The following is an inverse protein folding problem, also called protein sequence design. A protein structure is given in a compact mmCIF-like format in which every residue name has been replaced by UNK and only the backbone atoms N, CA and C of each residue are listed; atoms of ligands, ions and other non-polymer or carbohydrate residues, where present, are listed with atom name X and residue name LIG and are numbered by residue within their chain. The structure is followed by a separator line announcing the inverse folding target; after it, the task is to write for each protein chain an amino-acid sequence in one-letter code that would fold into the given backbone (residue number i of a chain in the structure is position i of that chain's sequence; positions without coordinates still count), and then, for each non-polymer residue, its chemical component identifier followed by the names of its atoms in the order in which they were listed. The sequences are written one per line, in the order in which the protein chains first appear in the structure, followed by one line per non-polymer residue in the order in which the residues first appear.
data_IF_057806488184
#
_entry.id   IF_057806488184
#
_cell.length_a   1.000
_cell.length_b   1.000
_cell.length_c   1.000
_cell.angle_alpha   90.00
_cell.angle_beta   90.00
_cell.angle_gamma   90.00
#
_symmetry.space_group_name_H-M   'P 1'
#
loop_
_entity.id
_entity.type
_entity.pdbx_description
1 polymer ?
#
# COMPACT_ATOMS: atom_id res chain seq x y z
N UNK A 1 -34.03 21.78 57.29
CA UNK A 1 -32.77 21.81 56.82
C UNK A 1 -32.92 20.53 56.09
N UNK A 2 -33.45 19.96 54.83
CA UNK A 2 -33.46 18.84 54.09
C UNK A 2 -32.36 19.59 53.27
N UNK A 3 -30.89 18.59 53.06
CA UNK A 3 -29.97 18.51 51.82
C UNK A 3 -30.86 17.38 50.81
N UNK A 4 -30.56 17.63 49.40
CA UNK A 4 -30.49 16.97 48.58
C UNK A 4 -29.40 16.47 48.28
N UNK A 5 -28.84 15.18 47.84
CA UNK A 5 -27.90 14.79 47.22
C UNK A 5 -28.24 14.47 45.76
N UNK A 6 -27.65 14.97 45.01
CA UNK A 6 -27.68 14.90 43.89
C UNK A 6 -26.52 13.83 43.15
N UNK A 7 -27.08 12.71 42.96
CA UNK A 7 -26.18 11.62 41.83
C UNK A 7 -25.92 12.36 40.75
N UNK A 8 -24.57 12.30 40.13
CA UNK A 8 -24.27 12.34 38.87
C UNK A 8 -24.13 11.02 38.23
N UNK A 9 -25.00 11.04 37.42
CA UNK A 9 -24.40 9.60 36.91
C UNK A 9 -23.61 9.98 35.69
N UNK A 10 -22.00 9.15 35.65
CA UNK A 10 -21.32 9.73 34.58
C UNK A 10 -21.78 8.22 33.55
N UNK A 11 -22.81 8.45 32.62
CA UNK A 11 -22.45 7.32 31.45
C UNK A 11 -21.01 7.19 30.60
N UNK A 12 -20.55 6.41 30.89
CA UNK A 12 -18.97 5.84 30.58
C UNK A 12 -19.71 5.63 29.02
N UNK A 13 -19.69 6.10 28.05
CA UNK A 13 -19.64 5.66 26.58
C UNK A 13 -18.31 4.88 26.02
N UNK A 14 -18.14 3.35 26.08
CA UNK A 14 -17.27 2.58 26.00
C UNK A 14 -17.14 2.47 24.74
N UNK A 15 -16.43 3.07 23.86
CA UNK A 15 -16.11 3.29 22.20
C UNK A 15 -16.05 1.80 22.12
N UNK A 16 -16.12 1.07 21.44
CA UNK A 16 -16.46 -0.07 20.96
C UNK A 16 -15.31 0.22 19.70
N UNK A 17 -13.97 -0.12 19.62
CA UNK A 17 -13.01 0.21 18.79
C UNK A 17 -13.53 -1.07 17.53
N UNK A 18 -14.44 -1.37 16.89
CA UNK A 18 -14.67 -1.78 15.97
C UNK A 18 -13.19 -2.14 15.82
N UNK A 19 -12.30 -3.88 15.54
CA UNK A 19 -11.45 -4.08 14.48
C UNK A 19 -11.68 -4.80 13.51
N UNK A 20 -11.68 -3.89 12.44
CA UNK A 20 -11.68 -4.48 11.07
C UNK A 20 -11.53 -5.79 11.01
N UNK A 21 -11.77 -7.12 10.27
CA UNK A 21 -11.07 -8.44 10.16
C UNK A 21 -9.75 -7.80 9.67
N UNK A 22 -8.74 -7.62 9.77
CA UNK A 22 -7.41 -7.76 9.06
C UNK A 22 -7.10 -8.73 7.83
N UNK A 23 -7.27 -8.58 6.73
CA UNK A 23 -7.18 -8.62 5.76
C UNK A 23 -5.46 -8.89 5.06
N UNK A 24 -5.09 -10.08 4.98
CA UNK A 24 -3.17 -10.44 3.88
C UNK A 24 -3.62 -10.15 2.82
N UNK A 25 -3.73 -8.87 2.30
CA UNK A 25 -4.82 -9.15 0.94
C UNK A 25 -4.41 -7.63 0.49
N UNK A 26 -4.23 -7.36 -0.96
CA UNK A 26 -4.29 -6.06 -1.62
C UNK A 26 -5.54 -5.43 -2.02
N UNK A 27 -5.68 -4.46 -1.66
CA UNK A 27 -4.97 -3.55 -1.23
C UNK A 27 -4.64 -3.87 0.70
N UNK A 28 -3.11 -3.47 0.96
CA UNK A 28 -3.28 -3.21 1.92
C UNK A 28 -4.11 -2.78 3.41
N UNK A 29 -4.47 -1.86 3.29
CA UNK A 29 -5.79 -0.75 4.10
C UNK A 29 -6.86 -0.91 2.72
N UNK A 30 -7.87 -1.17 3.48
CA UNK A 30 -9.54 -0.52 3.13
C UNK A 30 -10.32 0.13 3.23
N UNK A 31 -9.69 0.85 4.08
CA UNK A 31 -11.04 1.96 4.77
C UNK A 31 -10.64 3.18 4.75
N UNK A 32 -9.81 3.39 3.73
CA UNK A 32 -9.31 4.96 3.38
C UNK A 32 -8.62 5.10 2.36
N UNK A 33 -8.20 5.38 1.56
CA UNK A 33 -6.89 5.93 -0.15
C UNK A 33 -5.60 6.15 0.69
N UNK A 34 -5.10 5.51 -0.12
CA UNK A 34 -3.71 5.32 0.39
C UNK A 34 -2.44 5.14 -0.86
N UNK A 35 -1.73 5.95 -0.82
CA UNK A 35 -0.57 5.91 -1.99
C UNK A 35 0.94 6.41 -1.74
N UNK A 36 1.70 6.17 -2.61
CA UNK A 36 3.19 6.56 -2.57
C UNK A 36 3.62 5.80 -1.10
N UNK A 37 3.45 4.44 -0.93
CA UNK A 37 4.01 3.57 0.40
C UNK A 37 5.44 3.86 0.39
N UNK A 38 5.98 4.13 1.60
CA UNK A 38 7.69 4.22 1.91
C UNK A 38 7.52 3.25 3.26
N UNK A 39 7.84 1.55 2.79
CA UNK A 39 7.90 0.91 4.30
C UNK A 39 9.09 0.87 5.14
N UNK A 40 8.80 0.59 6.07
CA UNK A 40 10.83 1.09 6.40
C UNK A 40 10.34 -0.48 8.05
N UNK A 41 11.74 -0.31 8.44
CA UNK A 41 11.83 -1.64 9.95
C UNK A 41 12.55 -0.67 10.97
N UNK A 42 11.44 -0.56 12.42
CA UNK A 42 11.98 -0.17 13.06
C UNK A 42 11.63 -0.78 14.29
N UNK A 43 12.72 -1.06 15.20
CA UNK A 43 12.71 -2.27 16.11
C UNK A 43 11.74 -3.38 15.90
N UNK A 44 12.25 -4.24 15.11
CA UNK A 44 11.56 -5.50 14.22
C UNK A 44 10.37 -4.94 13.62
N UNK A 45 9.59 -4.30 13.71
CA UNK A 45 8.22 -3.77 13.08
C UNK A 45 8.38 -2.92 11.77
N UNK A 46 7.08 -3.71 11.26
CA UNK A 46 7.66 -2.93 10.01
C UNK A 46 6.62 -1.67 10.54
N UNK A 47 6.55 -0.19 9.55
CA UNK A 47 6.11 1.12 9.51
C UNK A 47 5.97 1.24 7.70
N UNK A 48 4.40 1.88 7.43
CA UNK A 48 3.94 2.17 5.93
C UNK A 48 3.86 3.95 6.12
N UNK A 49 4.30 4.86 5.69
CA UNK A 49 4.38 5.96 5.67
C UNK A 49 3.31 7.00 4.06
N UNK A 50 1.94 5.85 4.14
CA UNK A 50 1.49 6.83 2.36
C UNK A 50 1.43 7.84 2.70
N UNK A 51 1.21 8.63 1.78
CA UNK A 51 0.06 9.84 1.29
C UNK A 51 -1.33 8.96 1.40
N UNK A 52 -1.96 9.95 1.82
CA UNK A 52 -3.61 10.20 2.06
C UNK A 52 -3.94 10.54 0.64
N UNK A 53 -4.87 10.38 -0.12
CA UNK A 53 -5.63 10.71 -1.40
C UNK A 53 -6.85 10.45 -0.61
N UNK A 54 -7.79 11.76 -0.88
CA UNK A 54 -8.94 12.34 -0.39
C UNK A 54 -10.02 12.48 -1.45
N UNK A 55 -11.34 12.49 -1.55
CA UNK A 55 -11.81 13.38 -1.95
C UNK A 55 -11.86 14.65 -2.44
N UNK A 56 -11.79 16.00 -3.26
CA UNK A 56 -12.00 17.00 -2.91
C UNK A 56 -12.70 17.93 -2.21
N UNK A 57 -12.46 18.52 -1.50
CA UNK A 57 -13.89 19.22 -0.59
C UNK A 57 -13.99 20.53 -0.86
N UNK A 58 -15.30 20.63 -0.89
CA UNK A 58 -15.78 22.27 -1.60
C UNK A 58 -15.29 23.10 -1.83
N UNK A 59 -13.76 23.19 -0.28
CA UNK A 59 -13.28 24.78 -0.50
C UNK A 59 -11.49 24.01 -1.31
N UNK A 60 -11.93 23.58 -1.61
CA UNK A 60 -10.28 22.99 -2.66
C UNK A 60 -10.65 23.86 -3.76
N UNK A 61 -9.78 25.00 -4.27
CA UNK A 61 -9.96 25.47 -5.50
C UNK A 61 -8.81 25.02 -6.47
N UNK A 62 -8.11 24.12 -6.72
CA UNK A 62 -7.41 23.25 -7.59
C UNK A 62 -8.13 22.55 -8.20
N UNK A 63 -7.77 21.44 -9.27
CA UNK A 63 -8.12 20.93 -9.82
C UNK A 63 -8.88 19.45 -9.43
N UNK A 64 -10.31 19.32 -9.16
CA UNK A 64 -10.64 18.29 -8.35
C UNK A 64 -10.73 16.81 -8.79
N UNK A 65 -10.25 17.11 -9.58
CA UNK A 65 -9.65 15.95 -11.06
C UNK A 65 -8.51 15.00 -11.08
N UNK A 66 -8.01 15.91 -9.63
CA UNK A 66 -5.88 15.71 -9.68
C UNK A 66 -6.02 15.00 -8.38
N UNK A 67 -4.56 15.15 -8.03
CA UNK A 67 -4.41 14.62 -6.54
C UNK A 67 -4.37 15.76 -5.30
N UNK A 68 -5.51 14.97 -4.45
CA UNK A 68 -5.73 15.90 -3.38
C UNK A 68 -5.28 15.33 -1.78
N UNK A 69 -4.82 15.65 -1.04
CA UNK A 69 -3.94 15.04 -0.41
C UNK A 69 -4.20 17.00 0.88
N UNK A 70 -4.26 16.04 2.28
CA UNK A 70 -4.45 17.07 3.29
C UNK A 70 -3.13 16.45 4.58
N UNK A 71 -3.24 15.52 4.65
CA UNK A 71 -2.63 14.87 5.76
C UNK A 71 -1.71 13.39 5.34
N UNK A 72 -0.80 12.99 6.35
CA UNK A 72 0.20 11.32 6.28
C UNK A 72 -0.22 11.07 7.86
N UNK A 73 -0.98 9.53 7.33
CA UNK A 73 -1.00 8.39 8.34
C UNK A 73 -0.20 7.71 8.45
N UNK A 74 0.37 6.96 9.55
CA UNK A 74 1.25 6.00 9.72
C UNK A 74 0.33 4.39 9.98
N UNK A 75 0.68 3.64 9.39
CA UNK A 75 0.30 2.32 9.63
C UNK A 75 1.77 1.27 10.13
N UNK A 76 1.37 0.84 11.13
CA UNK A 76 2.32 -0.93 11.39
C UNK A 76 1.94 -2.26 11.43
N UNK A 77 2.64 -3.00 11.07
CA UNK A 77 2.29 -4.41 11.41
C UNK A 77 3.58 -5.05 11.60
N UNK A 78 2.84 -6.06 12.57
CA UNK A 78 4.15 -7.28 13.18
C UNK A 78 4.14 -8.54 11.97
N UNK A 79 3.62 -8.72 11.20
CA UNK A 79 3.28 -10.00 10.31
C UNK A 79 3.07 -9.67 9.01
N UNK A 80 2.91 -8.33 8.48
CA UNK A 80 2.62 -7.75 6.82
C UNK A 80 0.94 -8.17 6.49
N UNK A 81 0.48 -8.66 7.98
CA UNK A 81 -1.33 -9.31 7.38
C UNK A 81 -2.24 -8.38 8.71
N UNK A 82 -1.62 -8.02 10.00
CA UNK A 82 -3.20 -6.61 10.73
C UNK A 82 -2.01 -5.58 11.00
N UNK A 83 -2.49 -4.84 10.03
CA UNK A 83 -2.26 -3.25 10.16
C UNK A 83 -2.81 -2.34 11.24
N UNK A 84 -2.20 -1.45 11.92
CA UNK A 84 -2.53 -0.89 13.04
C UNK A 84 -2.47 0.80 12.19
N UNK A 85 -3.45 1.53 12.25
CA UNK A 85 -3.20 3.12 12.07
C UNK A 85 -3.09 3.67 13.27
N UNK A 86 -2.37 4.21 13.34
CA UNK A 86 -1.51 5.03 14.13
C UNK A 86 -2.23 6.67 14.11
N UNK A 87 -3.10 6.87 13.24
CA UNK A 87 -3.84 8.31 12.56
C UNK A 87 -2.77 9.19 12.23
N UNK A 88 -3.30 10.36 12.28
CA UNK A 88 -2.51 11.56 11.78
C UNK A 88 -1.48 11.69 12.12
N UNK A 89 -0.53 12.12 11.58
CA UNK A 89 0.78 12.41 12.27
C UNK A 89 1.43 13.64 11.73
N UNK A 90 1.16 13.97 10.50
CA UNK A 90 1.31 15.41 10.23
C UNK A 90 0.49 16.00 9.07
N UNK A 91 0.01 17.36 9.01
CA UNK A 91 -1.05 17.67 7.98
C UNK A 91 -0.77 19.15 7.91
N UNK A 92 -1.19 19.71 6.58
CA UNK A 92 -1.04 20.97 6.15
C UNK A 92 -1.20 21.67 6.92
N UNK A 93 -2.06 21.72 7.68
CA UNK A 93 -2.46 22.87 8.26
C UNK A 93 -1.32 23.31 9.65
N UNK A 94 -0.82 21.90 9.74
CA UNK A 94 0.32 21.59 10.91
C UNK A 94 1.63 22.56 10.89
N UNK A 95 2.05 22.57 9.18
CA UNK A 95 3.43 23.53 8.68
C UNK A 95 3.28 24.29 8.51
N UNK A 96 3.66 25.51 9.43
CA UNK A 96 3.85 26.86 9.51
C UNK A 96 3.93 27.88 8.23
N UNK A 97 5.61 26.97 7.45
CA UNK A 97 5.25 27.17 6.28
C UNK A 97 4.72 26.85 5.25
N UNK A 98 3.93 25.97 5.09
CA UNK A 98 3.16 25.19 3.70
C UNK A 98 1.38 26.51 3.87
N UNK A 99 1.25 26.19 2.39
CA UNK A 99 -0.02 26.80 2.00
C UNK A 99 -1.07 26.05 3.05
N UNK A 100 -1.96 26.21 3.85
CA UNK A 100 -2.83 24.95 4.36
C UNK A 100 -4.04 24.93 3.37
N UNK A 101 -4.14 25.21 2.15
CA UNK A 101 -5.32 25.25 1.21
C UNK A 101 -4.89 24.88 -0.09
N UNK A 102 -3.30 24.14 -0.28
CA UNK A 102 -2.53 23.58 -1.32
C UNK A 102 -3.21 22.36 -1.46
N UNK A 103 -3.66 21.06 -0.62
CA UNK A 103 -3.85 19.71 -0.42
C UNK A 103 -2.90 19.00 -1.61
N UNK A 104 -1.95 19.42 -1.41
CA UNK A 104 -0.53 18.83 -1.86
C UNK A 104 0.51 18.41 -1.13
N UNK A 105 0.06 17.76 -0.11
CA UNK A 105 1.06 16.76 0.98
C UNK A 105 1.28 15.42 0.68
N UNK A 106 2.03 15.56 -0.72
CA UNK A 106 2.47 14.49 -1.67
C UNK A 106 3.37 13.20 -1.26
N UNK A 107 3.98 12.37 -1.69
CA UNK A 107 4.89 10.93 -1.18
C UNK A 107 5.56 11.19 -0.12
N UNK A 108 6.18 10.89 0.71
CA UNK A 108 7.00 11.14 1.80
C UNK A 108 7.70 10.17 2.01
N UNK A 109 8.62 10.46 3.03
CA UNK A 109 9.32 9.45 3.26
C UNK A 109 9.82 9.60 5.16
N UNK A 110 10.58 8.47 5.51
CA UNK A 110 11.25 8.42 6.81
C UNK A 110 12.08 7.40 7.32
N UNK A 111 13.10 7.76 7.79
CA UNK A 111 14.14 7.48 8.23
C UNK A 111 14.33 7.39 9.65
N UNK A 112 15.35 6.81 10.64
CA UNK A 112 15.77 6.92 11.95
C UNK A 112 17.45 7.11 11.61
N UNK A 113 17.72 8.13 12.78
CA UNK A 113 19.23 8.83 12.90
C UNK A 113 19.39 9.38 14.24
N UNK A 114 20.14 8.82 15.33
CA UNK A 114 20.77 9.37 16.26
C UNK A 114 19.91 9.74 17.58
N UNK A 115 18.79 8.26 17.05
CA UNK A 115 17.51 8.50 18.43
C UNK A 115 16.52 9.01 18.01
N UNK A 116 16.36 9.84 16.55
CA UNK A 116 15.37 10.50 16.13
C UNK A 116 14.66 10.22 14.78
N UNK A 117 13.38 10.03 14.69
CA UNK A 117 12.58 10.02 13.42
C UNK A 117 12.81 10.88 12.68
N UNK A 118 12.91 11.66 11.37
CA UNK A 118 12.83 12.41 10.63
C UNK A 118 11.84 12.15 9.48
N UNK A 119 10.79 12.56 9.33
CA UNK A 119 9.71 12.48 8.21
C UNK A 119 9.59 13.52 7.01
N UNK A 120 10.08 13.61 6.30
CA UNK A 120 10.16 14.15 4.91
C UNK A 120 9.33 14.00 4.38
N UNK A 121 8.82 15.31 4.09
CA UNK A 121 7.44 15.36 3.07
C UNK A 121 7.43 16.62 1.80
N UNK A 122 6.37 16.85 0.75
CA UNK A 122 6.64 17.76 -0.09
C UNK A 122 5.37 18.54 0.52
N UNK A 123 5.38 19.85 0.06
CA UNK A 123 4.51 20.48 0.10
C UNK A 123 4.82 21.72 -0.44
N UNK A 124 3.25 23.05 -0.99
CA UNK A 124 3.43 23.91 -1.15
C UNK A 124 3.83 25.03 -0.59
N UNK A 125 4.75 26.03 -0.43
CA UNK A 125 4.83 27.31 0.19
C UNK A 125 3.79 27.91 0.38
N UNK A 126 3.43 28.85 1.72
CA UNK A 126 2.65 30.08 1.47
C UNK A 126 3.08 31.19 0.51
N UNK A 127 2.29 31.95 -0.05
CA UNK A 127 2.98 32.65 -0.83
C UNK A 127 2.96 33.97 -0.23
N UNK A 128 4.53 34.53 -0.58
CA UNK A 128 4.81 35.98 -0.05
C UNK A 128 4.27 36.61 -0.48
N UNK A 129 3.10 37.04 -1.19
CA UNK A 129 2.51 37.89 -1.72
C UNK A 129 2.93 38.59 -3.26
N UNK A 130 4.60 38.50 -3.01
CA UNK A 130 4.81 39.20 -4.48
C UNK A 130 4.40 38.26 -5.56
N UNK A 131 3.68 37.59 -5.81
CA UNK A 131 3.27 36.93 -7.08
C UNK A 131 1.77 36.37 -7.12
N UNK A 132 1.00 37.90 -6.90
CA UNK A 132 -0.41 37.51 -6.71
C UNK A 132 -1.27 38.35 -8.12
N UNK A 133 -1.51 37.56 -8.96
CA UNK A 133 -2.00 37.98 -10.22
C UNK A 133 -2.43 36.92 -11.19
N UNK A 134 -3.03 37.49 -12.51
CA UNK A 134 -3.34 36.34 -13.17
C UNK A 134 -2.40 35.38 -13.83
N UNK A 135 -1.32 36.21 -13.66
CA UNK A 135 0.01 35.16 -14.58
C UNK A 135 0.55 34.89 -13.26
N UNK A 136 0.33 34.59 -12.39
CA UNK A 136 1.57 34.21 -11.07
C UNK A 136 1.77 32.75 -11.39
N UNK A 137 2.93 32.66 -11.21
CA UNK A 137 3.37 31.14 -11.26
C UNK A 137 3.00 30.18 -10.19
N UNK A 138 2.21 29.20 -10.17
CA UNK A 138 2.45 28.19 -8.85
C UNK A 138 3.59 28.22 -7.88
N UNK A 139 3.42 28.34 -6.73
CA UNK A 139 4.98 28.23 -6.36
C UNK A 139 5.53 26.76 -6.39
N UNK A 140 6.85 26.03 -6.27
CA UNK A 140 7.50 24.92 -6.48
C UNK A 140 7.18 24.40 -5.06
N UNK A 141 6.98 23.63 -5.40
CA UNK A 141 7.19 22.52 -4.10
C UNK A 141 8.53 22.53 -3.33
N UNK A 142 8.42 22.67 -1.98
CA UNK A 142 9.20 22.77 -1.00
C UNK A 142 9.75 21.38 -0.42
N UNK A 143 10.67 20.46 0.66
CA UNK A 143 10.74 19.48 1.24
C UNK A 143 11.27 19.80 2.73
N UNK A 144 10.38 19.95 3.74
CA UNK A 144 9.71 20.04 4.24
C UNK A 144 10.19 19.00 5.33
N UNK A 145 10.32 19.21 6.34
CA UNK A 145 10.77 17.71 7.67
C UNK A 145 10.05 17.94 8.79
N UNK A 146 9.94 16.50 9.47
CA UNK A 146 8.74 16.84 10.62
C UNK A 146 9.81 15.87 11.45
N UNK A 147 10.17 15.91 12.68
CA UNK A 147 10.73 14.72 13.35
C UNK A 147 10.01 14.60 15.15
N UNK A 148 9.98 13.64 15.30
CA UNK A 148 9.79 12.71 16.40
C UNK A 148 10.54 11.91 17.22
N UNK A 149 10.20 10.88 18.46
CA UNK A 149 10.74 10.31 19.24
C UNK A 149 10.33 9.27 18.87
N UNK A 150 9.67 8.72 18.24
CA UNK A 150 8.87 7.73 17.92
C UNK A 150 8.13 7.66 16.52
N UNK A 151 8.08 6.36 15.61
CA UNK A 151 7.93 5.98 14.56
C UNK A 151 6.56 6.74 13.65
N UNK A 152 6.14 6.54 14.77
CA UNK A 152 4.40 6.75 14.94
C UNK A 152 3.77 8.23 15.31
N UNK A 153 5.13 8.82 15.82
CA UNK A 153 4.84 10.48 16.28
C UNK A 153 4.49 10.81 17.38
N UNK A 154 3.72 11.58 17.92
CA UNK A 154 3.95 12.91 17.03
C UNK A 154 5.15 13.85 16.67
N UNK A 155 5.00 13.49 15.13
CA UNK A 155 5.68 14.43 14.78
C UNK A 155 6.00 16.07 14.50
N UNK A 156 7.10 16.67 15.08
CA UNK A 156 6.85 18.19 14.95
C UNK A 156 7.68 18.58 13.60
N UNK A 157 6.59 19.25 12.26
CA UNK A 157 7.22 20.18 11.31
C UNK A 157 8.09 21.26 11.98
N UNK A 158 9.30 21.63 11.32
CA UNK A 158 10.31 22.65 11.52
C UNK A 158 9.66 23.62 10.60
N UNK A 159 10.38 24.85 11.41
CA UNK A 159 9.23 26.06 11.05
C UNK A 159 9.92 26.36 9.36
N UNK A 160 10.80 25.52 8.95
CA UNK A 160 10.96 25.89 7.68
C UNK A 160 11.39 24.55 6.87
N UNK A 161 11.43 24.82 5.62
CA UNK A 161 11.82 23.79 4.33
C UNK A 161 13.23 23.50 4.63
N UNK A 162 13.94 22.57 3.74
CA UNK A 162 15.37 22.32 3.36
C UNK A 162 15.94 23.04 2.52
N UNK A 163 16.51 24.25 2.46
CA UNK A 163 17.05 25.19 1.87
C UNK A 163 17.38 24.77 0.56
N UNK A 164 17.64 25.02 -0.66
CA UNK A 164 18.27 24.61 -1.54
C UNK A 164 17.82 23.35 -2.40
N UNK A 165 16.50 22.78 -2.06
CA UNK A 165 16.13 21.82 -2.58
C UNK A 165 14.28 22.42 -2.72
N UNK A 166 14.18 22.00 -4.59
CA UNK A 166 12.89 21.94 -4.83
C UNK A 166 12.55 21.07 -5.58
N UNK A 167 11.42 20.53 -5.21
CA UNK A 167 10.94 19.05 -5.75
C UNK A 167 9.75 18.56 -4.92
N UNK A 168 9.83 17.25 -5.45
CA UNK A 168 8.53 15.77 -4.83
C UNK A 168 9.12 14.86 -4.23
N UNK A 169 8.72 13.71 -3.82
CA UNK A 169 9.24 12.45 -3.83
C UNK A 169 10.44 12.52 -2.85
N UNK A 170 10.75 12.79 -1.78
CA UNK A 170 11.90 12.61 -1.36
C UNK A 170 12.25 11.19 -0.06
N UNK A 171 13.11 11.20 -0.49
CA UNK A 171 13.78 9.69 0.08
C UNK A 171 14.76 9.59 0.43
N UNK A 172 15.26 9.21 1.85
CA UNK A 172 16.71 9.08 2.20
C UNK A 172 17.16 7.91 2.21
N UNK A 173 18.12 7.94 1.97
CA UNK A 173 19.10 6.94 2.30
C UNK A 173 20.74 6.98 3.41
N UNK A 174 20.28 6.40 4.48
CA UNK A 174 21.40 6.41 5.07
C UNK A 174 22.68 5.21 5.17
N UNK A 175 23.87 5.66 5.02
CA UNK A 175 24.87 4.65 4.08
C UNK A 175 25.62 3.84 5.16
N UNK A 176 26.48 3.10 5.21
CA UNK A 176 26.83 2.22 6.11
C UNK A 176 28.16 3.17 6.98
N UNK A 177 28.73 3.89 6.80
CA UNK A 177 29.43 5.02 7.19
C UNK A 177 28.64 6.04 8.25
N UNK A 178 27.19 6.07 7.36
CA UNK A 178 26.08 7.12 8.49
C UNK A 178 26.16 7.99 8.11
N UNK A 179 26.47 8.65 6.83
CA UNK A 179 26.30 9.34 5.69
C UNK A 179 24.95 9.61 5.58
N UNK A 180 24.14 10.58 5.15
CA UNK A 180 22.50 10.63 4.95
C UNK A 180 22.89 11.43 3.33
N UNK A 181 21.62 10.89 2.13
CA UNK A 181 21.30 11.01 1.37
C UNK A 181 19.80 11.35 0.74
N UNK A 182 19.89 12.96 0.30
CA UNK A 182 18.22 12.95 0.46
C UNK A 182 18.46 12.74 -1.73
N UNK A 183 17.54 11.63 -1.97
CA UNK A 183 17.15 11.84 -3.17
C UNK A 183 15.49 12.40 -3.39
N UNK A 184 15.38 12.73 -4.53
CA UNK A 184 14.37 14.06 -4.66
C UNK A 184 14.04 13.90 -6.32
N UNK A 185 12.38 14.47 -6.54
CA UNK A 185 12.51 14.44 -7.99
C UNK A 185 11.72 16.22 -8.86
N UNK A 186 12.25 16.46 -10.04
CA UNK A 186 11.37 17.76 -10.54
C UNK A 186 12.05 17.39 -11.85
N UNK A 187 11.16 16.22 -12.42
CA UNK A 187 10.55 16.04 -13.98
C UNK A 187 12.35 14.95 -14.02
N UNK A 188 13.31 15.29 -13.39
CA UNK A 188 14.63 14.23 -13.47
C UNK A 188 14.58 14.26 -11.12
N UNK A 189 15.69 13.37 -11.27
CA UNK A 189 15.67 12.91 -10.16
C UNK A 189 17.38 13.22 -10.01
N UNK A 190 17.47 13.96 -8.75
CA UNK A 190 18.88 15.05 -7.86
C UNK A 190 19.08 14.25 -6.57
N UNK A 191 20.00 13.76 -5.97
CA UNK A 191 20.83 13.73 -5.25
C UNK A 191 21.42 14.96 -4.45
N UNK A 192 21.80 14.94 -3.27
CA UNK A 192 21.86 15.53 -2.20
C UNK A 192 22.63 14.99 -1.12
N UNK A 193 23.64 15.33 -0.51
CA UNK A 193 24.16 15.28 0.54
C UNK A 193 24.15 15.56 2.17
N UNK A 194 23.30 14.74 3.18
CA UNK A 194 22.68 15.70 4.04
C UNK A 194 23.75 15.69 5.04
N UNK A 195 23.50 17.30 5.62
CA UNK A 195 24.33 17.27 7.30
C UNK A 195 24.25 16.63 7.84
N UNK A 196 24.72 15.79 8.67
CA UNK A 196 24.04 15.24 10.44
C UNK A 196 22.91 15.77 10.83
N UNK A 197 23.07 17.40 10.96
CA UNK A 197 21.65 17.75 11.54
C UNK A 197 20.05 16.94 10.70
N UNK A 198 20.24 16.31 9.86
CA UNK A 198 19.19 15.98 8.51
C UNK A 198 18.54 16.56 8.30
N UNK A 199 18.71 17.55 8.31
CA UNK A 199 17.40 18.95 8.20
C UNK A 199 17.88 20.18 7.02
N UNK A 200 19.49 19.93 6.71
CA UNK A 200 20.46 20.76 5.54
C UNK A 200 20.99 19.91 4.56
N UNK A 201 21.07 20.35 3.33
CA UNK A 201 22.05 19.80 2.36
C UNK A 201 23.88 20.41 2.62
N UNK A 202 24.49 19.50 2.52
CA UNK A 202 26.12 19.60 2.20
C UNK A 202 26.25 19.73 1.03
N UNK A 203 26.23 21.00 0.62
CA UNK A 203 26.55 21.30 -1.17
C UNK A 203 25.39 21.12 -1.99
N UNK A 204 25.95 21.47 -3.19
CA UNK A 204 24.58 21.18 -4.37
C UNK A 204 23.93 19.88 -4.48
N UNK A 205 22.94 19.90 -5.19
CA UNK A 205 22.33 18.65 -5.12
C UNK A 205 22.51 18.52 -6.95
N UNK A 206 22.88 17.62 -7.43
CA UNK A 206 23.68 16.74 -8.21
C UNK A 206 22.05 16.38 -9.06
N UNK A 207 22.12 16.28 -10.16
CA UNK A 207 20.93 15.14 -11.01
C UNK A 207 21.64 13.72 -11.29
N UNK A 208 21.27 12.84 -11.15
CA UNK A 208 21.45 11.56 -11.24
C UNK A 208 21.51 11.57 -12.96
N UNK A 209 22.91 11.49 -13.51
CA UNK A 209 22.87 11.02 -14.91
C UNK A 209 22.66 9.62 -15.49
N UNK A 210 22.28 9.45 -16.59
CA UNK A 210 22.19 7.91 -17.22
C UNK A 210 21.11 7.02 -17.03
N UNK A 211 20.00 8.00 -16.51
CA UNK A 211 18.42 7.48 -16.48
C UNK A 211 17.78 8.16 -17.72
N UNK A 212 16.57 7.46 -17.92
CA UNK A 212 15.58 7.56 -19.18
C UNK A 212 15.68 9.54 -19.23
N UNK A 213 15.86 9.89 -20.60
CA UNK A 213 15.60 11.30 -21.14
C UNK A 213 14.51 11.96 -21.28
N UNK A 214 13.48 10.78 -21.43
CA UNK A 214 12.31 11.13 -22.24
C UNK A 214 11.31 10.57 -21.28
N UNK A 215 10.08 10.98 -21.22
CA UNK A 215 8.92 10.80 -20.50
C UNK A 215 9.11 11.46 -19.10
N UNK A 216 8.53 11.42 -18.24
CA UNK A 216 8.31 11.80 -16.92
C UNK A 216 9.45 10.95 -15.83
N UNK A 217 10.33 11.25 -14.83
CA UNK A 217 11.03 10.58 -14.02
C UNK A 217 10.85 11.16 -13.18
N UNK A 218 9.95 10.45 -11.62
CA UNK A 218 9.83 10.55 -10.31
C UNK A 218 10.05 9.54 -9.34
N UNK A 219 9.54 10.07 -8.44
CA UNK A 219 9.23 8.83 -6.90
C UNK A 219 10.38 8.15 -6.91
N UNK A 220 11.75 8.59 -6.75
CA UNK A 220 13.09 8.08 -6.07
C UNK A 220 12.68 7.18 -5.56
N UNK A 221 13.35 5.89 -5.22
CA UNK A 221 13.42 5.21 -3.75
C UNK A 221 14.87 4.27 -4.42
N UNK A 222 15.92 4.84 -3.24
CA UNK A 222 17.41 3.93 -2.87
C UNK A 222 17.46 3.14 -2.19
N UNK A 223 18.43 1.89 -2.02
CA UNK A 223 18.70 1.38 -0.99
C UNK A 223 20.09 0.16 -1.32
N UNK A 224 20.70 -0.13 -0.53
CA UNK A 224 21.58 -0.85 -0.84
C UNK A 224 21.95 -2.20 -0.18
N UNK A 225 22.57 -3.23 -0.75
CA UNK A 225 22.46 -4.21 -1.05
C UNK A 225 23.45 -5.27 -1.23
N UNK A 226 24.24 -6.01 -0.47
CA UNK A 226 25.68 -6.32 -1.09
C UNK A 226 26.31 -5.78 -1.34
N UNK A 227 27.11 -4.25 -1.29
CA UNK A 227 27.86 -3.31 -1.75
C UNK A 227 27.40 -2.72 -3.09
N UNK A 228 26.03 -3.29 -3.60
CA UNK A 228 25.07 -2.59 -4.85
C UNK A 228 23.92 -1.41 -4.20
N UNK A 229 24.05 -0.47 -5.05
CA UNK A 229 23.28 0.97 -4.32
C UNK A 229 22.26 0.74 -5.56
N UNK A 230 20.91 0.73 -5.32
CA UNK A 230 20.13 0.75 -6.54
C UNK A 230 19.05 1.88 -6.20
N UNK A 231 18.73 2.12 -7.27
CA UNK A 231 18.50 3.42 -7.62
C UNK A 231 16.56 2.79 -8.28
N UNK A 232 15.38 2.97 -7.23
CA UNK A 232 14.13 2.61 -8.20
C UNK A 232 13.25 3.72 -8.35
N UNK A 233 12.75 3.88 -9.50
CA UNK A 233 11.81 5.20 -9.45
C UNK A 233 10.95 5.15 -11.16
N UNK A 234 9.45 5.29 -10.79
CA UNK A 234 8.49 5.45 -12.32
C UNK A 234 8.88 5.87 -13.39
N UNK A 235 8.86 5.52 -14.26
CA UNK A 235 9.02 6.31 -15.77
C UNK A 235 8.16 5.75 -16.18
N UNK A 236 7.30 7.03 -17.17
CA UNK A 236 6.06 7.07 -18.46
C UNK A 236 7.14 6.66 -19.72
N UNK A 237 7.04 5.50 -20.18
CA UNK A 237 7.67 5.29 -21.12
C UNK A 237 6.78 5.24 -22.62
N UNK A 238 5.62 5.25 -22.32
CA UNK A 238 4.20 5.00 -23.21
C UNK A 238 3.30 5.68 -22.52
N UNK A 239 2.51 5.40 -21.78
CA UNK A 239 1.23 6.34 -21.45
C UNK A 239 0.57 6.51 -20.14
N UNK A 240 1.41 5.14 -19.47
CA UNK A 240 1.31 5.57 -18.12
C UNK A 240 2.84 4.99 -17.31
N UNK A 241 3.21 5.10 -15.94
CA UNK A 241 4.13 4.92 -15.36
C UNK A 241 4.16 3.75 -15.13
N UNK A 242 5.46 2.93 -15.09
CA UNK A 242 6.10 1.74 -14.97
C UNK A 242 6.93 1.43 -14.12
N UNK A 243 7.61 1.13 -13.32
CA UNK A 243 8.51 0.52 -12.32
C UNK A 243 10.09 0.30 -12.78
N UNK A 244 11.08 1.02 -12.89
CA UNK A 244 12.10 0.77 -13.22
C UNK A 244 13.24 0.87 -12.17
N UNK A 245 14.52 0.63 -11.96
CA UNK A 245 15.45 0.40 -11.97
C UNK A 245 16.83 0.77 -12.60
N UNK A 246 17.74 1.10 -11.60
CA UNK A 246 19.12 1.42 -11.92
C UNK A 246 20.25 1.12 -11.04
N UNK A 247 21.65 0.65 -11.06
CA UNK A 247 22.76 0.30 -10.20
C UNK A 247 23.47 0.98 -10.32
N UNK A 248 24.29 1.49 -8.99
CA UNK A 248 25.65 1.98 -8.97
C UNK A 248 26.45 1.36 -7.68
N UNK A 249 27.99 1.42 -7.91
CA UNK A 249 28.65 1.24 -6.66
C UNK A 249 28.89 2.88 -5.66
N UNK A 250 27.95 3.56 -5.70
CA UNK A 250 28.18 4.74 -4.64
C UNK A 250 26.69 5.45 -4.82
N UNK A 251 26.44 5.92 -3.79
CA UNK A 251 25.19 6.16 -3.44
C UNK A 251 25.02 7.59 -4.12
N UNK A 252 25.87 8.60 -4.45
CA UNK A 252 25.39 9.42 -5.50
C UNK A 252 25.65 9.10 -7.28
N UNK A 253 25.78 8.06 -7.45
CA UNK A 253 26.40 7.79 -8.92
C UNK A 253 27.58 7.16 -9.31
N UNK A 254 28.25 7.17 -10.29
CA UNK A 254 27.38 7.31 -11.78
C UNK A 254 26.12 6.00 -11.24
N UNK A 255 24.94 6.09 -11.89
CA UNK A 255 24.02 4.60 -12.00
C UNK A 255 23.97 3.98 -13.86
N UNK A 256 23.65 3.13 -13.57
CA UNK A 256 23.51 2.36 -14.35
C UNK A 256 22.19 1.68 -14.58
N UNK A 257 21.38 2.02 -16.03
CA UNK A 257 20.04 1.57 -15.65
C UNK A 257 19.72 -0.20 -16.15
N UNK A 258 19.40 -0.63 -15.09
CA UNK A 258 19.20 -1.98 -15.00
C UNK A 258 18.00 -2.84 -15.35
N UNK A 259 16.69 -2.49 -15.58
CA UNK A 259 15.29 -3.21 -15.68
C UNK A 259 14.52 -2.51 -15.76
N UNK A 260 13.19 -3.38 -15.28
CA UNK A 260 11.99 -3.14 -15.08
C UNK A 260 11.92 -3.67 -14.15
N UNK A 261 10.95 -3.49 -12.69
CA UNK A 261 10.12 -4.25 -11.64
C UNK A 261 8.72 -3.96 -12.29
N UNK A 262 8.10 -3.54 -12.55
CA UNK A 262 6.98 -3.64 -12.63
C UNK A 262 6.48 -2.86 -13.86
N UNK A 263 5.19 -3.65 -14.71
CA UNK A 263 4.51 -3.16 -16.04
C UNK A 263 3.99 -1.91 -15.59
N UNK A 264 3.45 -1.51 -16.62
CA UNK A 264 2.24 -0.71 -16.74
C UNK A 264 1.06 -1.08 -16.06
N UNK A 265 0.60 -0.54 -15.51
CA UNK A 265 -0.71 -1.06 -14.65
C UNK A 265 -1.89 -2.05 -15.37
N UNK A 266 -2.37 -2.85 -15.34
CA UNK A 266 -3.41 -3.14 -16.26
C UNK A 266 -4.77 -2.68 -15.29
N UNK A 267 -4.91 -1.92 -14.71
CA UNK A 267 -5.81 -1.44 -14.04
C UNK A 267 -5.99 0.14 -14.86
N UNK A 268 -5.22 0.43 -15.44
CA UNK A 268 -4.76 2.14 -16.33
C UNK A 268 -4.54 3.00 -15.24
N UNK A 269 -4.11 2.56 -13.59
CA UNK A 269 -3.96 3.45 -12.60
C UNK A 269 -2.39 4.56 -13.20
N UNK A 270 -2.47 5.61 -13.47
CA UNK A 270 -1.95 6.65 -13.79
C UNK A 270 -0.17 6.57 -13.25
N UNK A 271 -0.05 6.88 -11.99
CA UNK A 271 1.53 6.17 -11.62
C UNK A 271 1.22 5.33 -10.78
N UNK A 272 2.84 5.09 -10.74
CA UNK A 272 3.37 4.15 -9.46
C UNK A 272 4.80 4.65 -9.02
N UNK A 273 4.12 4.18 -7.27
CA UNK A 273 5.22 4.63 -6.07
C UNK A 273 5.58 3.73 -5.61
N UNK A 274 6.98 3.65 -5.10
CA UNK A 274 7.06 2.42 -4.30
C UNK A 274 7.93 2.69 -3.59
N UNK A 275 8.36 1.61 -2.72
CA UNK A 275 9.70 1.10 -1.83
C UNK A 275 9.65 -0.28 -1.41
N UNK A 276 10.98 -0.09 -1.49
CA UNK A 276 11.64 -1.71 -1.36
C UNK A 276 11.81 -2.61 -0.12
N UNK A 277 11.03 -3.14 0.62
CA UNK A 277 11.58 -3.72 1.95
C UNK A 277 12.52 -5.08 1.99
N UNK A 278 13.12 -5.34 3.17
CA UNK A 278 13.84 -6.53 3.45
C UNK A 278 13.40 -7.02 4.89
N UNK A 279 12.22 -8.26 4.94
CA UNK A 279 12.13 -8.92 6.38
C UNK A 279 12.46 -9.63 6.31
N UNK A 280 12.40 -10.17 7.43
CA UNK A 280 12.29 -11.92 8.04
C UNK A 280 13.64 -13.02 6.72
N UNK A 281 14.12 -12.30 6.01
CA UNK A 281 14.86 -12.66 5.14
C UNK A 281 14.17 -12.83 3.75
N UNK A 282 12.66 -12.86 3.51
CA UNK A 282 12.22 -12.30 2.19
C UNK A 282 11.96 -10.14 1.69
N UNK A 283 12.35 -9.83 0.87
CA UNK A 283 12.37 -9.27 -0.13
C UNK A 283 10.63 -8.67 -0.67
N UNK A 284 10.16 -7.42 -0.34
CA UNK A 284 8.79 -7.00 -0.53
C UNK A 284 9.17 -5.82 -1.76
N UNK A 285 8.32 -5.87 -2.27
CA UNK A 285 7.64 -4.29 -3.32
C UNK A 285 6.26 -4.03 -2.45
N UNK A 286 6.16 -2.74 -2.11
CA UNK A 286 4.97 -2.12 -1.46
C UNK A 286 5.21 -0.86 -2.66
N UNK A 287 4.32 -0.82 -3.07
CA UNK A 287 3.55 0.36 -4.65
C UNK A 287 2.03 0.37 -4.38
N UNK A 288 1.55 1.39 -4.69
CA UNK A 288 0.24 1.43 -5.45
C UNK A 288 -0.35 1.10 -6.41
N UNK A 289 -1.85 0.88 -6.66
CA UNK A 289 -2.99 0.94 -7.44
C UNK A 289 -4.38 1.49 -7.03
N UNK A 290 -5.02 1.28 -7.92
CA UNK A 290 -6.61 2.09 -7.85
C UNK A 290 -8.06 0.75 -7.36
N UNK A 291 -7.62 0.10 -6.69
CA UNK A 291 -8.09 -1.04 -5.80
C UNK A 291 -9.94 -0.31 -5.58
N UNK A 292 -9.66 0.64 -4.73
CA UNK A 292 -10.65 1.47 -3.90
C UNK A 292 -11.56 1.97 -5.13
N UNK A 293 -10.97 2.92 -5.95
CA UNK A 293 -11.41 3.62 -6.77
C UNK A 293 -11.15 3.30 -8.20
N UNK A 294 -11.92 1.81 -9.03
CA UNK A 294 -11.21 1.66 -10.41
C UNK A 294 -11.72 2.78 -11.39
N UNK A 295 -12.43 3.87 -11.16
CA UNK A 295 -13.06 4.62 -11.80
C UNK A 295 -12.51 5.90 -12.03
N UNK A 296 -11.49 6.14 -10.62
CA UNK A 296 -10.68 7.12 -10.83
C UNK A 296 -9.57 6.75 -9.99
N UNK A 297 -8.54 7.20 -10.75
CA UNK A 297 -7.14 6.65 -10.46
C UNK A 297 -5.91 7.97 -9.55
N UNK A 298 -7.02 8.57 -9.14
CA UNK A 298 -6.38 9.79 -8.31
C UNK A 298 -6.66 9.55 -6.67
N UNK A 299 -7.86 8.48 -6.73
CA UNK A 299 -7.87 7.78 -5.17
C UNK A 299 -7.32 6.54 -5.29
N UNK A 300 -6.04 6.26 -4.70
CA UNK A 300 -5.11 5.20 -4.87
C UNK A 300 -5.54 4.36 -3.35
N UNK A 301 -4.78 3.07 -3.48
CA UNK A 301 -4.66 2.06 -2.46
C UNK A 301 -3.39 1.26 -2.56
N UNK A 302 -2.93 1.15 -1.58
CA UNK A 302 -1.21 0.28 -1.36
C UNK A 302 -1.33 -0.57 -1.51
N UNK A 303 -0.77 -1.29 -2.06
CA UNK A 303 -0.15 -3.03 -2.30
C UNK A 303 0.99 -3.04 -1.89
N UNK A 304 1.05 -4.74 -1.79
CA UNK A 304 2.53 -5.44 -1.38
C UNK A 304 2.66 -6.56 -2.10
N UNK A 305 3.64 -6.90 -2.50
CA UNK A 305 4.14 -8.46 -3.38
C UNK A 305 5.64 -8.85 -2.98
N UNK A 306 5.83 -9.66 -2.78
CA UNK A 306 7.03 -10.17 -2.64
C UNK A 306 8.16 -10.14 -3.64
N UNK A 307 9.12 -9.90 -3.73
CA UNK A 307 10.34 -9.28 -4.34
C UNK A 307 11.16 -10.27 -4.34
N UNK A 308 11.89 -10.94 -5.75
CA UNK A 308 12.93 -11.59 -5.85
C UNK A 308 14.68 -10.87 -6.61
N UNK A 309 15.64 -11.40 -5.95
CA UNK A 309 16.50 -11.04 -6.65
C UNK A 309 17.25 -12.50 -7.80
N UNK A 310 17.90 -12.33 -8.74
CA UNK A 310 18.82 -13.12 -9.00
C UNK A 310 20.08 -13.10 -8.52
N UNK A 311 21.05 -14.20 -8.84
CA UNK A 311 22.19 -14.40 -7.94
C UNK A 311 23.16 -13.37 -8.86
N UNK A 312 22.91 -13.17 -9.44
CA UNK A 312 23.60 -11.38 -10.12
C UNK A 312 23.61 -10.40 -9.44
N UNK A 313 22.27 -10.26 -8.70
CA UNK A 313 22.11 -9.36 -8.12
C UNK A 313 20.65 -8.45 -8.64
N UNK A 314 20.25 -9.00 -10.15
CA UNK A 314 19.05 -8.00 -10.61
C UNK A 314 17.97 -8.78 -10.21
N UNK A 315 17.32 -7.61 -10.58
CA UNK A 315 15.29 -7.96 -9.70
C UNK A 315 14.66 -8.06 -10.73
N UNK A 316 14.01 -9.30 -10.19
CA UNK A 316 13.08 -10.19 -11.12
C UNK A 316 12.00 -9.25 -11.31
N UNK A 317 10.99 -8.92 -12.01
CA UNK A 317 9.88 -8.66 -12.67
C UNK A 317 8.69 -9.08 -11.62
N UNK A 318 8.07 -8.08 -10.90
CA UNK A 318 7.05 -8.53 -10.15
C UNK A 318 5.65 -8.17 -11.08
N UNK A 319 4.99 -9.32 -10.44
CA UNK A 319 3.23 -9.90 -11.07
C UNK A 319 2.93 -9.47 -9.74
N UNK A 320 2.24 -8.29 -10.10
CA UNK A 320 1.10 -7.78 -9.33
C UNK A 320 -0.29 -8.81 -8.77
N UNK A 321 0.11 -9.13 -7.39
CA UNK A 321 -1.40 -10.13 -7.16
C UNK A 321 -2.60 -9.44 -6.31
N UNK A 322 -3.78 -9.88 -6.55
CA UNK A 322 -4.35 -9.39 -4.96
C UNK A 322 -4.50 -10.07 -3.73
N UNK A 323 -4.01 -11.23 -3.84
CA UNK A 323 -3.59 -11.66 -2.98
C UNK A 323 -2.53 -11.37 -2.02
N UNK A 324 -1.58 -10.35 -2.74
CA UNK A 324 -0.52 -10.11 -1.85
C UNK A 324 0.30 -10.41 -0.41
N UNK A 325 0.92 -10.24 0.48
CA UNK A 325 2.05 -10.63 1.05
C UNK A 325 1.39 -11.20 2.49
N UNK A 326 1.85 -11.99 3.28
CA UNK A 326 1.61 -12.57 4.87
C UNK A 326 0.75 -13.21 4.57
N UNK A 327 0.72 -14.63 5.99
CA UNK A 327 0.28 -15.67 5.80
C UNK A 327 -1.77 -15.31 5.83
N UNK A 328 -2.56 -15.60 5.59
CA UNK A 328 -4.24 -15.72 5.74
C UNK A 328 -4.47 -16.87 6.80
N UNK A 329 -4.74 -16.59 7.78
CA UNK A 329 -5.37 -17.34 8.94
C UNK A 329 -6.70 -18.15 8.34
N UNK A 330 -6.71 -19.45 8.31
CA UNK A 330 -7.72 -20.55 7.67
C UNK A 330 -9.18 -20.06 8.53
N UNK A 331 -9.26 -19.70 9.81
CA UNK A 331 -10.14 -19.46 10.42
C UNK A 331 -10.86 -17.59 10.14
N UNK A 332 -10.07 -17.10 9.25
CA UNK A 332 -10.68 -15.44 9.12
C UNK A 332 -11.68 -15.81 8.03
N UNK A 333 -12.49 -14.63 7.50
CA UNK A 333 -13.16 -14.34 6.22
C UNK A 333 -12.30 -14.59 5.11
N UNK A 334 -11.79 -15.43 4.29
CA UNK A 334 -11.13 -15.51 3.21
C UNK A 334 -11.45 -14.99 2.15
N UNK A 335 -11.44 -13.55 1.82
CA UNK A 335 -12.14 -12.83 0.86
C UNK A 335 -11.90 -13.38 -0.63
N UNK A 336 -12.89 -14.02 -1.20
CA UNK A 336 -12.90 -15.07 -2.27
C UNK A 336 -12.15 -14.09 -3.86
N UNK A 337 -12.30 -12.58 -3.89
CA UNK A 337 -11.42 -12.31 -5.04
C UNK A 337 -10.22 -11.53 -4.67
N UNK A 338 -9.81 -12.06 -3.60
CA UNK A 338 -7.97 -11.65 -2.90
C UNK A 338 -7.08 -13.03 -3.57
N UNK A 339 -7.20 -13.53 -4.30
CA UNK A 339 -6.60 -14.61 -5.34
C UNK A 339 -5.18 -14.30 -5.51
N UNK A 340 -4.57 -15.49 -5.62
CA UNK A 340 -2.55 -15.39 -6.15
C UNK A 340 -3.06 -15.81 -7.63
N UNK A 341 -3.96 -16.31 -8.07
CA UNK A 341 -4.03 -16.89 -9.40
C UNK A 341 -5.77 -17.61 -9.60
N UNK A 342 -5.90 -17.53 -10.63
CA UNK A 342 -7.22 -18.22 -11.74
C UNK A 342 -7.04 -18.82 -12.78
N UNK A 343 -8.04 -19.39 -13.00
CA UNK A 343 -8.41 -19.93 -14.19
C UNK A 343 -8.16 -18.96 -15.44
N UNK A 344 -8.04 -19.31 -16.95
CA UNK A 344 -8.26 -18.42 -17.87
C UNK A 344 -9.65 -17.83 -18.30
N UNK A 345 -10.46 -18.79 -17.93
CA UNK A 345 -11.83 -18.50 -17.89
C UNK A 345 -12.57 -18.58 -16.79
N UNK A 346 -13.67 -17.92 -16.70
CA UNK A 346 -14.97 -18.58 -15.74
C UNK A 346 -14.96 -17.61 -14.67
N UNK A 347 -14.14 -16.80 -14.50
CA UNK A 347 -14.03 -15.72 -13.00
C UNK A 347 -13.97 -14.68 -13.18
N UNK A 348 -14.21 -13.58 -12.64
CA UNK A 348 -15.11 -12.01 -12.88
C UNK A 348 -14.94 -11.84 -11.55
N UNK A 349 -14.05 -10.77 -10.98
CA UNK A 349 -14.79 -9.95 -9.83
C UNK A 349 -15.18 -8.45 -9.96
N UNK A 350 -15.98 -8.15 -9.13
CA UNK A 350 -16.73 -6.57 -9.27
C UNK A 350 -17.32 -6.17 -7.74
N UNK A 351 -17.28 -5.58 -7.56
CA UNK A 351 -18.31 -5.00 -6.28
C UNK A 351 -19.02 -5.65 -5.75
N UNK A 352 -19.75 -5.88 -4.51
CA UNK A 352 -20.85 -6.54 -3.51
C UNK A 352 -21.88 -5.27 -3.96
N UNK A 353 -21.16 -4.05 -3.75
CA UNK A 353 -22.21 -2.85 -3.91
C UNK A 353 -21.64 -2.25 -5.17
N UNK A 354 -22.46 -1.47 -5.98
CA UNK A 354 -21.51 -0.67 -7.27
C UNK A 354 -21.90 0.62 -6.49
N UNK A 355 -23.02 1.26 -5.73
CA UNK A 355 -23.30 2.24 -5.30
C UNK A 355 -22.06 2.91 -3.87
N UNK A 356 -21.64 1.33 -3.56
CA UNK A 356 -20.31 1.23 -2.24
C UNK A 356 -19.48 0.60 -2.38
N UNK A 357 -18.17 1.37 -3.08
CA UNK A 357 -16.91 0.40 -3.05
C UNK A 357 -16.35 -0.41 -1.76
N UNK A 358 -16.34 0.51 -1.01
CA UNK A 358 -16.15 -0.02 0.51
C UNK A 358 -16.39 -1.24 1.34
N UNK A 359 -17.82 -1.03 0.58
CA UNK A 359 -18.74 -3.06 0.71
C UNK A 359 -18.18 -4.01 0.54
N UNK A 360 -17.09 -4.34 -0.23
CA UNK A 360 -16.04 -5.34 -0.57
C UNK A 360 -16.24 -5.95 -2.04
N UNK A 361 -15.99 -6.78 -2.18
CA UNK A 361 -16.18 -7.06 -3.62
C UNK A 361 -16.40 -8.75 -3.41
N UNK A 362 -16.74 -9.02 -4.31
CA UNK A 362 -17.00 -10.86 -4.69
C UNK A 362 -16.69 -11.59 -6.17
N UNK A 363 -16.44 -12.79 -6.00
CA UNK A 363 -15.72 -13.30 -7.33
C UNK A 363 -17.62 -13.90 -8.13
N UNK A 364 -17.17 -14.34 -9.67
CA UNK A 364 -18.32 -14.77 -9.76
C UNK A 364 -17.39 -15.74 -10.95
N UNK A 365 -18.15 -17.23 -10.21
CA UNK A 365 -17.53 -18.75 -11.36
C UNK A 365 -18.73 -18.97 -12.35
N UNK A 366 -18.26 -18.83 -13.05
CA UNK A 366 -19.22 -18.89 -14.14
C UNK A 366 -18.90 -19.98 -15.37
N UNK A 367 -18.61 -20.83 -15.30
CA UNK A 367 -17.99 -22.06 -15.90
C UNK A 367 -17.52 -22.90 -15.02
N UNK A 368 -17.94 -24.49 -15.76
CA UNK A 368 -17.62 -25.50 -14.96
C UNK A 368 -15.48 -25.22 -14.83
N UNK A 369 -15.48 -25.94 -13.46
CA UNK A 369 -13.79 -26.33 -13.84
C UNK A 369 -13.27 -24.72 -13.57
N UNK A 370 -13.84 -23.46 -13.59
CA UNK A 370 -12.95 -22.36 -13.00
C UNK A 370 -12.90 -22.72 -11.41
N UNK A 371 -11.93 -21.77 -11.01
CA UNK A 371 -11.03 -21.76 -10.18
C UNK A 371 -10.60 -20.87 -9.36
N UNK A 372 -10.16 -20.71 -8.38
CA UNK A 372 -9.24 -19.51 -7.40
C UNK A 372 -8.31 -20.22 -7.13
N UNK A 373 -7.12 -19.97 -6.23
CA UNK A 373 -5.79 -19.94 -5.79
C UNK A 373 -5.47 -18.97 -4.50
N UNK A 374 -5.61 -19.80 -3.21
CA UNK A 374 -4.89 -18.96 -2.30
C UNK A 374 -3.57 -19.47 -1.78
N UNK A 375 -2.53 -19.01 -2.02
CA UNK A 375 -1.11 -19.37 -1.35
C UNK A 375 -1.11 -19.08 0.32
N UNK A 376 -0.26 -19.62 0.93
CA UNK A 376 0.09 -19.08 2.36
C UNK A 376 -1.17 -19.12 3.28
N UNK A 377 -1.81 -20.23 3.24
CA UNK A 377 -3.02 -20.09 4.37
C UNK A 377 -2.57 -21.06 5.06
N UNK A 378 -3.05 -20.40 6.55
CA UNK A 378 -2.27 -21.00 8.06
C UNK A 378 -3.33 -21.61 8.50
N UNK A 379 -3.53 -23.02 8.60
CA UNK A 379 -4.28 -23.98 9.13
C UNK A 379 -4.01 -24.13 10.54
N UNK A 380 -2.44 -23.34 11.36
CA UNK A 380 -1.99 -23.50 12.68
C UNK A 380 -1.94 -25.10 12.83
N UNK A 381 -2.49 -25.40 14.04
CA UNK A 381 -2.69 -27.25 14.33
C UNK A 381 -3.34 -27.97 14.23
N UNK A 382 -4.22 -27.72 13.00
CA UNK A 382 -5.36 -28.45 12.46
C UNK A 382 -6.61 -28.92 12.87
N UNK A 383 -7.21 -27.79 13.96
CA UNK A 383 -8.31 -28.43 14.26
C UNK A 383 -10.04 -27.90 13.64
N UNK A 384 -9.20 -27.53 12.50
CA UNK A 384 -10.78 -26.97 11.52
C UNK A 384 -11.72 -28.02 11.05
N UNK A 385 -12.95 -28.08 11.54
CA UNK A 385 -13.83 -29.86 10.46
C UNK A 385 -14.62 -28.68 9.85
N UNK A 386 -14.71 -27.57 9.93
CA UNK A 386 -16.14 -27.22 9.17
C UNK A 386 -15.91 -25.97 7.69
N UNK A 387 -15.96 -26.26 6.93
CA UNK A 387 -15.95 -25.43 5.69
C UNK A 387 -16.94 -24.41 5.63
N UNK A 388 -17.20 -23.05 5.53
CA UNK A 388 -18.03 -22.05 5.70
C UNK A 388 -18.02 -21.18 4.13
N UNK A 389 -18.76 -21.32 3.41
CA UNK A 389 -18.92 -20.33 2.28
C UNK A 389 -19.61 -19.21 2.35
N UNK A 390 -19.74 -18.10 2.03
CA UNK A 390 -20.74 -16.81 1.79
C UNK A 390 -21.01 -16.71 0.30
N UNK A 391 -22.18 -17.11 -0.09
CA UNK A 391 -22.43 -17.39 -1.41
C UNK A 391 -23.76 -16.56 -1.84
N UNK A 392 -24.19 -16.83 -3.05
CA UNK A 392 -25.66 -16.97 -3.71
C UNK A 392 -25.49 -17.71 -4.83
N UNK A 393 -26.88 -17.63 -5.58
CA UNK A 393 -26.61 -18.06 -6.56
C UNK A 393 -28.09 -18.23 -7.41
N UNK A 394 -28.50 -18.51 -8.85
CA UNK A 394 -29.83 -18.94 -8.99
C UNK A 394 -30.01 -20.37 -9.70
N UNK A 395 -28.97 -20.98 -9.21
CA UNK A 395 -28.94 -22.29 -9.33
C UNK A 395 -28.59 -23.23 -8.61
N UNK A 396 -28.87 -24.18 -8.03
CA UNK A 396 -27.46 -25.22 -6.73
C UNK A 396 -26.18 -25.39 -7.99
N UNK A 397 -25.20 -25.03 -6.80
CA UNK A 397 -23.76 -25.17 -7.29
C UNK A 397 -22.89 -25.56 -6.20
N UNK A 398 -22.05 -26.67 -6.62
CA UNK A 398 -20.77 -27.34 -5.80
C UNK A 398 -19.62 -26.65 -6.16
N UNK A 399 -18.84 -26.19 -4.72
CA UNK A 399 -17.58 -25.54 -4.45
C UNK A 399 -16.50 -27.23 -3.99
N UNK A 400 -15.57 -27.70 -4.94
CA UNK A 400 -14.49 -28.18 -4.12
C UNK A 400 -13.33 -27.26 -3.50
N UNK A 401 -12.57 -27.96 -2.72
CA UNK A 401 -11.66 -27.26 -2.22
C UNK A 401 -10.71 -27.99 -2.16
N UNK A 402 -9.30 -28.04 -2.67
CA UNK A 402 -8.21 -28.65 -2.70
C UNK A 402 -7.29 -27.93 -1.94
N UNK A 403 -6.42 -28.55 -1.36
CA UNK A 403 -5.01 -28.43 -1.24
C UNK A 403 -3.68 -28.50 -1.95
N UNK A 404 -2.91 -27.07 -2.49
CA UNK A 404 -1.58 -27.02 -2.77
C UNK A 404 -1.55 -27.29 -4.19
N UNK A 405 -2.91 -27.84 -5.14
CA UNK A 405 -2.72 -28.08 -6.17
C UNK A 405 -3.89 -28.13 -6.79
N UNK A 406 -4.48 -28.59 -7.82
CA UNK A 406 -5.81 -28.47 -8.69
C UNK A 406 -6.39 -29.95 -7.79
N UNK A 407 -5.27 -30.70 -7.97
CA UNK A 407 -5.23 -32.30 -8.40
C UNK A 407 -5.28 -32.86 -6.97
N UNK A 408 -4.95 -31.72 -6.08
CA UNK A 408 -3.99 -32.69 -4.88
C UNK A 408 -5.27 -32.38 -3.51
N UNK A 409 -5.45 -32.75 -2.52
CA UNK A 409 -5.73 -33.50 -1.40
C UNK A 409 -7.44 -32.82 -1.48
N UNK A 410 -8.26 -33.73 -1.47
CA UNK A 410 -9.95 -32.63 -1.42
C UNK A 410 -9.69 -32.69 -0.03
N UNK A 411 -10.28 -31.20 0.53
CA UNK A 411 -10.52 -30.68 1.39
C UNK A 411 -11.84 -30.90 2.45
N UNK A 412 -12.48 -30.32 0.72
CA UNK A 412 -14.65 -30.55 1.21
C UNK A 412 -14.75 -29.91 -0.18
N UNK A 413 -16.44 -30.76 0.17
CA UNK A 413 -17.39 -30.13 -0.90
C UNK A 413 -18.35 -29.50 -0.07
N UNK A 414 -18.70 -28.39 -1.54
CA UNK A 414 -19.98 -26.85 -0.11
C UNK A 414 -20.43 -26.92 -1.27
N UNK A 415 -22.04 -28.04 -0.95
CA UNK A 415 -23.19 -27.54 -1.85
C UNK A 415 -23.85 -26.38 -1.87
N UNK A 416 -23.79 -25.18 -2.90
CA UNK A 416 -24.55 -24.08 -2.10
C UNK A 416 -26.14 -23.88 -3.18
N UNK A 417 -27.19 -24.27 -1.93
CA UNK A 417 -28.49 -24.26 -2.69
C UNK A 417 -28.62 -22.87 -3.27
N UNK A 418 -30.02 -23.07 -4.19
CA UNK A 418 -30.58 -21.66 -4.61
C UNK A 418 -30.90 -20.23 -3.48
N UNK A 419 -30.28 -19.49 -4.18
CA UNK A 419 -30.32 -18.51 -3.44
C UNK A 419 -30.25 -16.90 -4.01
N UNK A 420 -31.40 -16.11 -3.83
CA UNK A 420 -30.74 -14.41 -4.62
C UNK A 420 -30.78 -13.82 -3.42
N UNK A 421 -30.41 -14.00 -2.02
CA UNK A 421 -29.37 -13.41 -0.87
C UNK A 421 -28.43 -13.97 -0.61
N UNK A 422 -27.62 -13.20 0.03
CA UNK A 422 -26.00 -14.12 0.44
C UNK A 422 -26.52 -14.69 1.52
N UNK A 423 -26.18 -16.31 1.53
CA UNK A 423 -26.30 -17.00 2.48
C UNK A 423 -24.71 -17.79 2.68
N UNK A 424 -24.75 -18.35 3.85
CA UNK A 424 -23.70 -19.22 4.92
C UNK A 424 -23.86 -20.38 4.16
N UNK A 425 -23.13 -21.47 3.27
CA UNK A 425 -23.41 -22.85 3.16
C UNK A 425 -22.20 -23.48 3.87
N UNK A 426 -22.47 -24.55 4.63
CA UNK A 426 -21.35 -25.37 5.03
C UNK A 426 -21.36 -26.60 4.35
N UNK A 427 -19.92 -27.32 4.92
CA UNK A 427 -19.79 -28.59 4.93
C UNK A 427 -18.41 -29.05 5.83
N UNK A 428 -18.91 -30.58 6.28
CA UNK A 428 -17.51 -30.97 7.10
C UNK A 428 -16.47 -31.32 5.98
N UNK A 429 -15.03 -30.56 6.89
CA UNK A 429 -13.51 -31.02 6.30
C UNK A 429 -13.31 -32.76 6.30
N UNK A 430 -13.02 -32.90 5.17
CA UNK A 430 -12.69 -34.61 4.95
C UNK A 430 -10.83 -34.81 5.74
N UNK A 431 -10.33 -33.69 5.27
CA UNK A 431 -8.92 -33.68 6.47
C UNK A 431 -8.63 -32.39 7.73
N UNK A 432 -7.57 -32.44 8.51
CA UNK A 432 -7.78 -31.47 8.67
C UNK A 432 -6.29 -30.86 8.57
N UNK A 433 -5.68 -30.16 7.79
CA UNK A 433 -4.71 -29.87 7.29
C UNK A 433 -3.82 -29.02 8.40
N UNK A 434 -2.64 -29.30 9.04
CA UNK A 434 -1.62 -28.77 10.01
C UNK A 434 -0.64 -27.53 9.08
N UNK A 435 -0.54 -26.27 9.41
CA UNK A 435 0.66 -25.47 9.12
C UNK A 435 0.04 -24.83 7.99
N UNK A 436 0.75 -24.19 7.17
CA UNK A 436 0.88 -23.24 5.46
C UNK A 436 0.17 -24.87 4.57
N UNK A 437 -0.53 -24.04 3.99
CA UNK A 437 -0.66 -24.44 2.90
C UNK A 437 -1.34 -23.98 1.83
N UNK A 438 -1.20 -24.17 0.47
CA UNK A 438 -2.10 -23.23 -0.90
C UNK A 438 -3.77 -23.76 -0.94
N UNK A 439 -5.06 -23.28 -0.90
CA UNK A 439 -5.94 -23.55 -1.39
C UNK A 439 -6.49 -23.52 -2.91
N UNK A 440 -7.50 -24.41 -3.10
CA UNK A 440 -7.81 -23.99 -4.63
C UNK A 440 -9.20 -24.39 -4.50
N UNK A 441 -9.52 -23.44 -4.97
CA UNK A 441 -11.57 -23.41 -4.94
C UNK A 441 -12.17 -23.52 -6.73
N UNK A 442 -12.55 -24.59 -7.08
CA UNK A 442 -13.24 -25.14 -7.99
C UNK A 442 -14.51 -25.04 -8.24
N UNK A 443 -15.45 -24.59 -8.78
CA UNK A 443 -16.68 -24.85 -9.15
C UNK A 443 -16.89 -25.59 -10.38
N UNK A 444 -17.42 -27.24 -9.67
CA UNK A 444 -18.03 -28.41 -10.69
C UNK A 444 -18.86 -28.61 -11.52
N UNK A 445 -20.14 -27.80 -11.22
CA UNK A 445 -21.12 -27.37 -12.16
C UNK A 445 -21.38 -26.85 -13.47
N UNK A 446 -21.06 -25.64 -13.52
CA UNK A 446 -20.95 -25.19 -14.17
C UNK A 446 -22.22 -23.63 -14.44
N UNK A 447 -23.02 -23.42 -13.25
CA UNK A 447 -24.16 -23.04 -13.26
C UNK A 447 -23.25 -21.34 -12.35
N UNK A 448 -23.64 -20.60 -12.69
CA UNK A 448 -22.52 -19.03 -11.94
C UNK A 448 -23.09 -19.05 -10.71
N UNK A 449 -22.03 -19.10 -9.58
CA UNK A 449 -21.96 -18.60 -8.17
C UNK A 449 -21.12 -17.35 -7.75
N UNK A 450 -22.11 -16.34 -7.37
CA UNK A 450 -21.10 -15.38 -6.57
C UNK A 450 -20.60 -16.16 -5.12
N UNK A 451 -19.75 -15.72 -4.90
CA UNK A 451 -19.21 -15.76 -3.80
C UNK A 451 -17.98 -14.85 -3.06
N UNK A 452 -18.43 -14.50 -1.77
CA UNK A 452 -17.95 -13.06 -1.30
C UNK A 452 -16.47 -13.87 -0.21
N UNK A 453 -16.94 -14.64 0.54
CA UNK A 453 -15.50 -15.17 1.42
C UNK A 453 -15.65 -17.03 2.03
N UNK A 454 -14.95 -17.79 2.27
CA UNK A 454 -14.75 -18.76 2.68
C UNK A 454 -13.78 -18.96 3.96
N UNK A 455 -13.97 -19.68 4.86
CA UNK A 455 -13.85 -20.12 6.07
C UNK A 455 -13.17 -21.16 6.93
N UNK A 456 -12.20 -21.46 7.93
CA UNK A 456 -12.33 -23.01 7.85
C UNK A 456 -12.50 -22.83 9.26
N UNK A 457 -13.89 -23.80 9.66
CA UNK A 457 -14.02 -23.40 11.51
C UNK A 457 -13.69 -24.48 12.13
#
# INVERSE_FOLDING_TARGET
MKHSLRYLLILSVASFLKTSPAFATNPLITDQFTADPTARIFDGKIYVYPSHDIKAPPEYKGKPDWFVMEDYHVFSSNNLTDWKDHGIIVSQTGVDWADPTAYAMWAPDCVFKDGKYYFYFPAIPKSDGENEGPDAKRPEFRIGVAVSDTPYGPFKPLPTYIQGVTGIDPNVLIDKDGTAYLYYSLGKIFVAKLKPNMTEIDGEPMVIDNLPTKGLLEGPFAFERKGTYYLTYPHVENKIERLEYATSTSPMGPFKQAGVILDESESGCWTVHQSILDWQGQSYLFYHDQDLSPAFDKNRSIRADKLFFNTDGSIQKVKPTLRGIGLVNAKSEIQIDRYSAKSAGGIVVSFNDEANPLAGWKTTFSAANSWVRFNDVDFGRGKQKTIKVRAKTGASSTLEIHLDSEDGPLLGRVKIGEATDWKISSATAKKNPKGVHDIIVTQTDGGAVEVDWLSFR
#
